data_IF_031311072564
#
_entry.id   IF_031311072564
#
_cell.length_a   1.000
_cell.length_b   1.000
_cell.length_c   1.000
_cell.angle_alpha   90.00
_cell.angle_beta   90.00
_cell.angle_gamma   90.00
#
_symmetry.space_group_name_H-M   'P 1'
#
loop_
_entity.id
_entity.type
_entity.pdbx_description
1 polymer ?
#
# COMPACT_ATOMS: atom_id res chain seq x y z
N UNK A 1 30.05 -10.27 24.62
CA UNK A 1 29.29 -10.90 23.27
C UNK A 1 29.80 -9.82 22.23
N UNK A 2 30.68 -10.42 21.28
CA UNK A 2 30.74 -9.24 19.91
C UNK A 2 29.92 -9.74 18.53
N UNK A 3 28.81 -8.77 19.40
CA UNK A 3 27.67 -8.69 18.23
C UNK A 3 27.63 -7.34 17.72
N UNK A 4 27.48 -7.21 16.32
CA UNK A 4 26.73 -5.69 15.72
C UNK A 4 25.13 -5.74 15.42
N UNK A 5 25.54 -4.45 15.93
CA UNK A 5 24.28 -3.71 15.47
C UNK A 5 23.77 -3.27 14.33
N UNK A 6 22.49 -3.49 13.55
CA UNK A 6 22.68 -2.60 12.47
C UNK A 6 21.44 -1.94 13.04
N UNK A 7 20.63 -1.17 11.90
CA UNK A 7 19.18 -0.26 11.80
C UNK A 7 18.71 -0.47 10.26
N UNK A 8 17.15 -1.37 10.57
CA UNK A 8 16.51 -1.35 9.59
C UNK A 8 15.16 -0.43 9.85
N UNK A 9 14.47 0.31 8.39
CA UNK A 9 13.33 0.46 8.75
C UNK A 9 12.46 0.09 7.83
N UNK A 10 10.99 0.10 8.15
CA UNK A 10 9.88 -0.46 7.35
C UNK A 10 8.99 0.69 7.48
N UNK A 11 8.76 0.75 5.99
CA UNK A 11 7.49 1.44 6.15
C UNK A 11 6.05 1.20 5.91
N UNK A 12 4.68 1.99 6.73
CA UNK A 12 3.60 1.24 6.27
C UNK A 12 2.48 1.97 5.50
N UNK A 13 1.59 1.44 5.13
CA UNK A 13 0.25 2.56 4.04
C UNK A 13 -0.61 3.06 5.01
N UNK A 14 -1.13 4.20 4.89
CA UNK A 14 -2.44 5.16 5.47
C UNK A 14 -3.62 4.10 5.02
N UNK A 15 -4.14 4.44 6.84
CA UNK A 15 -5.51 3.23 6.55
C UNK A 15 -6.14 4.28 6.03
N UNK A 16 -7.82 3.82 5.01
CA UNK A 16 -8.74 4.86 4.75
C UNK A 16 -9.75 4.09 5.31
N UNK A 17 -11.06 5.39 6.02
CA UNK A 17 -12.10 4.92 6.25
C UNK A 17 -12.87 4.59 4.96
N UNK A 18 -13.53 3.44 4.75
CA UNK A 18 -14.20 2.69 4.01
C UNK A 18 -15.52 3.70 3.32
N UNK A 19 -15.71 4.44 4.27
CA UNK A 19 -16.96 5.43 4.30
C UNK A 19 -16.84 6.56 2.98
N UNK A 20 -15.90 6.83 3.37
CA UNK A 20 -15.36 7.59 2.55
C UNK A 20 -14.90 7.29 1.15
N UNK A 21 -14.75 5.76 0.69
CA UNK A 21 -14.24 5.34 -0.87
C UNK A 21 -15.39 4.93 -1.31
N UNK A 22 -15.47 5.48 -2.76
CA UNK A 22 -16.10 5.24 -3.83
C UNK A 22 -15.84 3.51 -4.10
N UNK A 23 -15.81 3.01 -3.15
CA UNK A 23 -15.85 0.80 -3.77
C UNK A 23 -16.11 0.03 -5.06
N UNK A 24 -17.56 0.85 -5.04
CA UNK A 24 -18.73 0.16 -5.55
C UNK A 24 -18.39 1.11 -7.54
N UNK A 25 -17.44 1.84 -7.51
CA UNK A 25 -16.41 2.10 -8.47
C UNK A 25 -15.70 1.43 -8.99
N UNK A 26 -14.92 0.29 -8.19
CA UNK A 26 -13.65 -0.01 -8.35
C UNK A 26 -13.74 -1.28 -8.98
N UNK A 27 -12.59 -1.83 -10.00
CA UNK A 27 -12.58 -3.57 -9.76
C UNK A 27 -12.58 -4.10 -8.48
N UNK A 28 -13.20 -5.12 -8.40
CA UNK A 28 -13.54 -6.14 -7.00
C UNK A 28 -12.53 -6.86 -7.68
N UNK A 29 -11.82 -7.93 -6.83
CA UNK A 29 -10.90 -8.92 -6.64
C UNK A 29 -11.95 -10.33 -6.15
N UNK A 30 -12.34 -10.91 -6.07
CA UNK A 30 -12.86 -11.95 -5.09
C UNK A 30 -11.67 -12.57 -4.84
N UNK A 31 -11.87 -13.91 -3.93
CA UNK A 31 -10.83 -15.03 -3.24
C UNK A 31 -11.52 -16.31 -3.93
N UNK A 32 -10.49 -17.51 -4.23
CA UNK A 32 -11.03 -18.43 -5.16
C UNK A 32 -12.23 -19.25 -4.27
N UNK A 33 -13.11 -19.49 -5.62
CA UNK A 33 -14.35 -20.53 -4.77
C UNK A 33 -14.04 -21.97 -5.24
N UNK A 34 -14.60 -22.79 -4.65
CA UNK A 34 -14.10 -22.86 -3.17
C UNK A 34 -13.14 -21.74 -2.70
N UNK A 35 -12.68 -21.50 -1.09
CA UNK A 35 -11.64 -21.33 -0.73
C UNK A 35 -11.15 -22.80 0.14
N UNK A 36 -9.75 -21.78 -0.37
CA UNK A 36 -8.59 -23.18 -0.01
C UNK A 36 -7.96 -23.23 1.29
N UNK A 37 -8.10 -23.93 2.68
CA UNK A 37 -7.88 -23.99 3.88
C UNK A 37 -6.03 -23.62 3.71
N UNK A 38 -5.11 -23.09 4.32
CA UNK A 38 -4.02 -23.11 4.25
C UNK A 38 -3.51 -24.25 5.09
N UNK A 39 -4.02 -24.69 6.43
CA UNK A 39 -3.69 -26.09 7.05
C UNK A 39 -4.22 -27.37 7.00
N UNK A 40 -3.43 -28.43 6.94
CA UNK A 40 -3.72 -29.40 6.08
C UNK A 40 -4.66 -30.13 7.29
N UNK A 41 -5.25 -29.61 8.28
CA UNK A 41 -5.86 -29.81 9.35
C UNK A 41 -7.64 -29.51 9.12
N UNK A 42 -7.61 -28.42 8.40
CA UNK A 42 -8.83 -27.92 8.48
C UNK A 42 -9.68 -28.41 7.03
N UNK A 43 -11.08 -28.79 7.31
CA UNK A 43 -11.52 -29.37 6.37
C UNK A 43 -12.24 -28.32 5.21
N UNK A 44 -12.61 -27.38 5.47
CA UNK A 44 -13.26 -26.18 5.02
C UNK A 44 -13.11 -25.08 5.59
N UNK A 45 -13.70 -23.82 4.80
CA UNK A 45 -13.66 -22.60 5.68
C UNK A 45 -15.27 -21.90 5.35
N UNK A 46 -15.69 -21.97 6.70
CA UNK A 46 -16.99 -21.60 6.94
C UNK A 46 -17.22 -19.92 6.74
N UNK A 47 -16.23 -19.57 7.13
CA UNK A 47 -16.32 -17.96 7.24
C UNK A 47 -16.76 -17.34 6.18
N UNK A 48 -17.54 -16.07 6.07
CA UNK A 48 -17.96 -15.21 4.85
C UNK A 48 -16.33 -14.33 3.97
N UNK A 49 -16.48 -14.91 3.07
CA UNK A 49 -15.34 -14.06 2.29
C UNK A 49 -15.50 -12.36 1.92
N UNK A 50 -14.83 -11.67 1.67
CA UNK A 50 -14.57 -10.63 1.41
C UNK A 50 -13.67 -9.45 0.40
N UNK A 51 -13.83 -9.64 0.06
CA UNK A 51 -13.41 -9.04 -1.43
C UNK A 51 -12.33 -8.24 -1.48
N UNK A 52 -11.39 -7.97 -2.29
CA UNK A 52 -10.50 -6.37 -2.31
C UNK A 52 -10.58 -5.79 -3.32
N UNK A 53 -10.59 -4.19 -3.73
CA UNK A 53 -10.59 -4.02 -4.85
C UNK A 53 -9.52 -3.25 -5.47
N UNK A 54 -9.61 -2.79 -6.58
CA UNK A 54 -8.41 -2.98 -7.71
C UNK A 54 -8.40 -0.98 -8.04
N UNK A 55 -7.26 -0.03 -7.21
CA UNK A 55 -6.82 0.38 -7.81
C UNK A 55 -5.65 0.92 -8.36
N UNK A 56 -5.57 2.30 -8.82
CA UNK A 56 -3.99 2.48 -9.60
C UNK A 56 -3.44 3.77 -9.12
N UNK A 57 -2.29 3.99 -9.02
CA UNK A 57 -1.66 5.40 -8.89
C UNK A 57 -1.68 6.30 -9.81
N UNK A 58 -1.51 7.46 -10.57
CA UNK A 58 -1.73 8.21 -12.02
C UNK A 58 -0.62 9.28 -12.05
N UNK A 59 -0.23 10.00 -13.05
CA UNK A 59 0.73 10.76 -13.71
C UNK A 59 -0.04 11.96 -12.48
N UNK A 60 -0.70 12.56 -12.29
CA UNK A 60 -1.01 12.98 -11.02
C UNK A 60 -0.32 13.21 -9.47
N UNK A 61 -0.51 12.03 -8.97
CA UNK A 61 0.06 11.28 -7.85
C UNK A 61 2.03 11.38 -8.22
N UNK A 62 1.96 11.18 -9.24
CA UNK A 62 3.65 10.68 -9.43
C UNK A 62 4.27 11.77 -9.41
N UNK A 63 3.80 13.09 -10.05
CA UNK A 63 4.13 14.05 -10.00
C UNK A 63 4.25 14.89 -8.89
N UNK A 64 3.39 14.65 -8.00
CA UNK A 64 3.10 15.31 -6.55
C UNK A 64 4.09 14.49 -5.92
N UNK A 65 4.35 13.61 -5.89
CA UNK A 65 5.61 12.49 -4.99
C UNK A 65 7.03 12.75 -5.79
N UNK A 66 7.18 13.23 -6.97
CA UNK A 66 8.39 13.73 -7.44
C UNK A 66 8.90 14.96 -6.89
N UNK A 67 7.81 16.42 -6.98
CA UNK A 67 7.72 17.59 -6.23
C UNK A 67 7.91 17.82 -4.92
N UNK A 68 7.98 16.21 -4.11
CA UNK A 68 7.77 16.39 -2.56
C UNK A 68 9.10 15.27 -2.27
N UNK A 69 9.83 14.88 -3.15
CA UNK A 69 10.55 13.37 -2.82
C UNK A 69 11.90 13.74 -1.57
N UNK A 70 12.48 15.11 -1.59
CA UNK A 70 13.16 16.44 -0.45
C UNK A 70 12.47 15.96 0.59
N UNK A 71 11.04 15.88 0.72
CA UNK A 71 10.61 15.78 2.33
C UNK A 71 10.16 14.34 2.90
N UNK A 72 10.56 13.19 2.12
CA UNK A 72 10.83 11.90 2.38
C UNK A 72 11.93 11.35 3.05
N UNK A 73 11.67 11.09 4.57
CA UNK A 73 12.96 10.97 5.20
C UNK A 73 13.70 9.64 4.90
N UNK A 74 12.97 8.99 3.91
CA UNK A 74 13.58 7.78 3.97
C UNK A 74 14.99 8.33 2.16
N UNK A 75 13.62 8.50 1.31
CA UNK A 75 14.29 8.65 0.10
C UNK A 75 15.26 10.19 0.25
N UNK A 76 15.19 10.92 1.70
CA UNK A 76 16.09 11.80 1.80
C UNK A 76 17.65 11.63 2.62
N UNK A 77 17.30 9.95 2.87
CA UNK A 77 18.51 9.75 3.45
C UNK A 77 18.39 10.64 5.17
N UNK A 78 17.82 10.70 5.68
CA UNK A 78 17.64 11.77 7.05
C UNK A 78 17.62 10.04 7.60
N UNK A 79 17.13 9.00 7.24
CA UNK A 79 16.80 7.88 8.32
C UNK A 79 17.95 6.72 7.53
N UNK A 80 19.16 6.72 8.22
CA UNK A 80 20.30 5.83 7.90
C UNK A 80 19.86 4.60 7.90
N UNK A 81 19.36 3.38 7.19
CA UNK A 81 18.88 1.91 6.99
C UNK A 81 18.89 1.92 5.73
N UNK A 82 19.40 0.57 5.59
CA UNK A 82 19.07 0.03 4.51
C UNK A 82 17.68 -0.32 3.94
N UNK A 83 16.82 0.13 2.95
CA UNK A 83 15.74 -0.02 2.74
C UNK A 83 15.12 -1.81 2.26
N UNK A 84 14.73 -2.30 2.31
CA UNK A 84 14.58 -3.96 2.10
C UNK A 84 14.67 -3.47 0.69
N UNK A 85 15.71 -3.97 0.01
CA UNK A 85 15.27 -4.30 -1.50
C UNK A 85 14.56 -4.73 -2.57
N UNK A 86 13.41 -5.22 -1.86
CA UNK A 86 12.48 -6.25 -2.42
C UNK A 86 11.18 -4.98 -2.22
N UNK A 87 10.75 -4.32 -1.64
CA UNK A 87 9.39 -3.60 -1.37
C UNK A 87 9.91 -1.87 -1.34
N UNK A 88 10.34 -1.03 -2.60
CA UNK A 88 10.37 0.62 -2.07
C UNK A 88 8.83 0.91 -1.98
N UNK A 89 9.17 1.64 -1.04
CA UNK A 89 8.27 2.94 -0.96
C UNK A 89 7.71 3.52 -2.31
N UNK A 90 6.43 3.77 -2.26
CA UNK A 90 5.61 4.56 -3.60
C UNK A 90 6.47 5.65 -3.90
N UNK A 91 7.28 6.66 -3.31
CA UNK A 91 7.69 7.60 -3.99
C UNK A 91 8.93 6.87 -4.23
N UNK A 92 9.93 6.05 -4.03
CA UNK A 92 11.08 5.60 -4.88
C UNK A 92 10.78 4.72 -5.71
N UNK A 93 9.72 3.95 -6.04
CA UNK A 93 8.65 2.99 -6.93
C UNK A 93 8.83 4.52 -8.23
N UNK A 94 8.00 5.55 -8.21
CA UNK A 94 7.74 6.72 -9.26
C UNK A 94 9.05 6.92 -9.38
N UNK A 95 10.27 6.93 -8.65
CA UNK A 95 11.69 7.61 -9.02
C UNK A 95 12.30 6.16 -9.92
N UNK A 96 12.69 4.96 -9.85
CA UNK A 96 12.99 3.81 -10.14
C UNK A 96 12.35 3.31 -11.32
N UNK A 97 11.05 3.38 -11.45
CA UNK A 97 10.27 3.21 -12.88
C UNK A 97 9.30 4.11 -13.36
N UNK A 98 10.66 5.33 -13.39
CA UNK A 98 9.57 6.58 -13.81
C UNK A 98 8.79 6.57 -15.68
N UNK A 99 9.44 5.06 -16.33
CA UNK A 99 8.24 4.83 -17.41
C UNK A 99 7.06 3.95 -17.33
N UNK A 100 6.41 3.93 -15.97
CA UNK A 100 5.66 3.07 -15.74
C UNK A 100 4.59 4.47 -15.25
N UNK A 101 3.64 4.82 -16.24
CA UNK A 101 2.58 5.80 -16.01
C UNK A 101 1.31 5.45 -14.79
N UNK A 102 1.57 4.36 -14.32
CA UNK A 102 0.82 3.80 -12.91
C UNK A 102 0.94 2.55 -12.39
N UNK A 103 0.70 2.55 -11.34
CA UNK A 103 1.45 1.31 -9.99
C UNK A 103 -0.04 1.02 -9.20
N UNK A 104 -0.30 -0.57 -9.12
CA UNK A 104 -1.55 -1.32 -8.95
C UNK A 104 -1.62 -0.90 -7.29
N UNK A 105 -2.66 -0.83 -6.89
CA UNK A 105 -2.88 -0.90 -5.72
C UNK A 105 -4.41 -1.53 -5.18
N UNK A 106 -3.66 -2.59 -4.20
CA UNK A 106 -5.44 -3.52 -3.41
C UNK A 106 -5.37 -2.34 -2.99
N UNK A 107 -7.19 -2.31 -2.42
CA UNK A 107 -7.38 -2.28 -1.04
C UNK A 107 -8.42 -2.93 -0.84
N UNK A 108 -7.74 -3.81 1.19
CA UNK A 108 -7.71 -4.46 1.35
C UNK A 108 -8.85 -4.51 2.88
N UNK A 109 -10.21 -4.79 2.88
CA UNK A 109 -10.50 -5.08 4.16
C UNK A 109 -9.24 -5.11 5.66
N UNK A 110 -8.99 -4.48 6.34
CA UNK A 110 -8.66 -5.21 7.94
C UNK A 110 -9.64 -6.12 8.57
N UNK A 111 -10.97 -5.95 8.03
CA UNK A 111 -11.79 -6.84 8.98
C UNK A 111 -13.12 -7.14 8.14
N UNK A 112 -14.25 -7.98 8.32
CA UNK A 112 -15.41 -8.04 7.81
C UNK A 112 -15.90 -7.52 7.41
N UNK A 113 -16.00 -6.21 8.89
CA UNK A 113 -17.01 -5.03 8.22
C UNK A 113 -16.69 -4.28 7.74
N UNK A 114 -15.79 -4.34 7.07
CA UNK A 114 -14.59 -3.14 6.27
C UNK A 114 -15.46 -1.87 6.41
N UNK A 115 -14.93 -1.34 7.88
CA UNK A 115 -14.57 0.07 8.02
C UNK A 115 -13.25 0.68 7.62
N UNK A 116 -12.26 -0.05 7.56
CA UNK A 116 -11.17 0.47 7.62
C UNK A 116 -10.30 -0.57 6.30
N UNK A 117 -9.63 0.28 5.69
CA UNK A 117 -9.53 0.28 4.23
C UNK A 117 -7.60 -0.33 4.63
N UNK A 118 -6.71 -1.10 4.28
CA UNK A 118 -5.68 -1.18 4.06
C UNK A 118 -4.99 -1.12 2.60
N UNK A 119 -4.37 0.21 2.49
CA UNK A 119 -3.93 0.47 0.53
C UNK A 119 -2.71 0.05 0.47
N UNK A 120 -2.67 -1.62 0.11
CA UNK A 120 -1.26 -2.07 0.25
C UNK A 120 -1.26 -1.80 -1.71
N UNK A 121 0.38 -1.16 -1.75
CA UNK A 121 0.99 -0.93 -2.85
C UNK A 121 1.77 0.54 -2.78
N UNK A 122 1.18 1.00 -2.13
CA UNK A 122 1.71 2.94 -1.42
C UNK A 122 2.37 2.95 0.04
N UNK A 123 3.08 1.73 0.23
CA UNK A 123 4.19 2.13 1.06
C UNK A 123 4.43 3.93 1.32
N UNK A 124 4.84 4.60 2.20
CA UNK A 124 5.56 5.93 2.10
C UNK A 124 5.91 6.04 3.58
N UNK A 125 7.04 7.49 3.28
CA UNK A 125 7.32 7.88 4.07
C UNK A 125 7.12 9.36 4.21
N UNK A 126 6.41 9.16 3.05
CA UNK A 126 5.88 11.02 3.34
C UNK A 126 5.11 11.78 4.07
N UNK A 127 5.14 12.97 4.32
CA UNK A 127 4.34 13.75 5.20
C UNK A 127 3.13 13.41 4.84
N UNK A 128 1.80 13.59 6.46
CA UNK A 128 0.87 13.58 6.41
C UNK A 128 -0.25 14.52 5.04
N UNK A 129 0.27 15.69 5.11
CA UNK A 129 -0.44 16.51 3.64
C UNK A 129 -0.21 16.08 2.55
N UNK A 130 1.00 15.31 2.31
CA UNK A 130 1.15 14.36 0.56
C UNK A 130 0.66 13.59 1.01
N UNK A 131 0.57 12.50 2.04
CA UNK A 131 0.13 11.40 1.94
C UNK A 131 -1.33 11.40 1.76
N UNK A 132 -2.32 13.14 2.25
CA UNK A 132 -3.72 12.83 2.19
C UNK A 132 -4.14 13.52 1.04
N UNK A 133 -3.08 14.55 -0.10
CA UNK A 133 -3.06 14.67 -1.36
C UNK A 133 -3.14 13.27 -2.40
N UNK A 134 -2.39 12.60 -2.23
CA UNK A 134 -1.76 11.44 -2.87
C UNK A 134 -3.03 10.60 -3.15
N UNK A 135 -4.00 10.76 -1.62
CA UNK A 135 -5.00 9.77 -1.36
C UNK A 135 -6.42 9.82 -2.20
N UNK A 136 -7.02 11.39 -1.86
CA UNK A 136 -7.44 12.26 -2.90
C UNK A 136 -7.86 11.88 -3.77
N UNK A 137 -6.19 11.80 -4.78
CA UNK A 137 -6.13 11.66 -6.61
C UNK A 137 -6.10 10.03 -6.47
N UNK A 138 -6.41 9.11 -5.71
CA UNK A 138 -6.84 7.89 -6.65
C UNK A 138 -7.89 7.88 -6.68
N UNK A 139 -8.27 7.10 -7.96
CA UNK A 139 -9.99 6.52 -8.23
C UNK A 139 -10.14 6.13 -7.41
N UNK A 140 -11.86 6.31 -7.13
CA UNK A 140 -12.50 5.59 -5.92
C UNK A 140 -12.48 6.28 -5.22
#
# INVERSE_FOLDING_TARGET
MGLELGRMATDTTPRLDAQTCALDKLQVQPGDEPPVPFSFMTESIDRPQVPCWITYTNEKIHKLLRDNLHRAPLSSGQIKGADPRYCPSIEDKVVRFADKKQHRIFLEPEEESIKTIYCNGIFTSMPKDIQEQMLKLLPG
#
